data_IF_697331941562
#
_entry.id   IF_697331941562
#
_cell.length_a   1.000
_cell.length_b   1.000
_cell.length_c   1.000
_cell.angle_alpha   90.00
_cell.angle_beta   90.00
_cell.angle_gamma   90.00
#
_symmetry.space_group_name_H-M   'P 1'
#
loop_
_entity.id
_entity.type
_entity.pdbx_description
1 polymer ?
#
# COMPACT_ATOMS: atom_id res chain seq x y z
N UNK A 1 8.23 -9.97 22.22
CA UNK A 1 9.68 -9.33 21.80
C UNK A 1 9.39 -7.69 21.20
N UNK A 2 10.30 -6.96 21.79
CA UNK A 2 10.08 -5.66 21.67
C UNK A 2 9.54 -4.97 20.38
N UNK A 3 8.10 -3.85 21.32
CA UNK A 3 7.26 -3.43 20.17
C UNK A 3 8.56 -1.91 19.77
N UNK A 4 8.91 -1.84 18.69
CA UNK A 4 8.94 -1.07 17.66
C UNK A 4 8.81 0.11 17.21
N UNK A 5 9.04 1.21 17.68
CA UNK A 5 7.93 2.36 16.86
C UNK A 5 8.97 2.52 16.02
N UNK A 6 9.03 2.26 14.74
CA UNK A 6 9.34 2.64 13.16
C UNK A 6 9.38 3.62 12.69
N UNK A 7 9.55 4.82 12.61
CA UNK A 7 9.55 5.88 11.54
C UNK A 7 9.07 5.36 9.93
N UNK A 8 7.98 5.25 9.45
CA UNK A 8 7.83 4.90 7.94
C UNK A 8 7.90 6.29 6.99
N UNK A 9 7.93 7.50 7.72
CA UNK A 9 8.13 8.56 6.78
C UNK A 9 7.03 9.77 7.30
N UNK A 10 6.58 10.53 5.89
CA UNK A 10 5.75 11.80 6.18
C UNK A 10 5.19 11.53 5.25
N UNK A 11 3.63 12.30 5.00
CA UNK A 11 2.09 12.69 4.09
C UNK A 11 2.13 14.25 4.48
N UNK A 12 1.22 14.58 4.11
CA UNK A 12 1.03 15.35 3.80
C UNK A 12 -0.92 15.87 3.31
N UNK A 13 -1.77 16.47 3.86
CA UNK A 13 -2.92 16.30 3.86
C UNK A 13 -3.25 18.13 3.18
N UNK A 14 -3.26 18.43 2.41
CA UNK A 14 -3.24 19.61 2.06
C UNK A 14 -5.16 20.58 1.96
N UNK A 15 -5.65 19.73 1.28
CA UNK A 15 -6.78 19.48 1.36
C UNK A 15 -7.51 19.38 2.43
N UNK A 16 -7.07 19.17 3.95
CA UNK A 16 -7.32 19.36 5.27
C UNK A 16 -8.06 18.11 5.76
N UNK A 17 -8.09 16.71 5.03
CA UNK A 17 -8.67 15.59 4.64
C UNK A 17 -7.64 14.37 4.20
N UNK A 18 -7.12 13.59 5.40
CA UNK A 18 -6.45 12.72 5.52
C UNK A 18 -7.27 11.06 5.39
N UNK A 19 -6.89 10.54 4.68
CA UNK A 19 -7.22 9.13 3.93
C UNK A 19 -6.10 8.25 3.94
N UNK A 20 -6.99 6.62 4.73
CA UNK A 20 -6.40 5.83 4.77
C UNK A 20 -7.23 4.41 4.00
N UNK A 21 -6.49 4.43 2.64
CA UNK A 21 -7.57 3.17 1.62
C UNK A 21 -6.86 2.04 1.33
N UNK A 22 -8.14 1.27 0.48
CA UNK A 22 -6.86 -0.15 -0.18
C UNK A 22 -6.60 0.38 -1.26
N UNK A 23 -5.32 0.17 -1.81
CA UNK A 23 -4.80 0.49 -3.11
C UNK A 23 -5.54 -0.53 -4.40
N UNK A 24 -5.90 -1.51 -3.88
CA UNK A 24 -6.56 -1.98 -5.11
C UNK A 24 -7.68 -1.72 -6.09
N UNK A 25 -8.17 -1.08 -5.15
CA UNK A 25 -9.70 0.28 -6.08
C UNK A 25 -9.65 1.38 -5.64
N UNK A 26 -8.92 2.23 -4.72
CA UNK A 26 -9.21 3.31 -4.55
C UNK A 26 -9.05 4.53 -6.15
N UNK A 27 -8.83 3.76 -7.11
CA UNK A 27 -9.40 5.09 -8.12
C UNK A 27 -10.33 4.47 -8.64
N UNK A 28 -11.08 3.45 -8.32
CA UNK A 28 -12.18 3.39 -8.90
C UNK A 28 -13.63 3.96 -7.98
N UNK A 29 -13.66 4.61 -7.62
CA UNK A 29 -14.32 5.63 -7.00
C UNK A 29 -15.52 6.51 -7.54
N UNK A 30 -14.47 7.01 -8.83
CA UNK A 30 -15.85 8.12 -9.75
C UNK A 30 -16.25 6.83 -10.40
N UNK A 31 -16.72 5.36 -10.80
CA UNK A 31 -17.10 4.86 -11.67
C UNK A 31 -18.08 4.71 -10.19
N UNK A 32 -18.19 4.61 -8.80
CA UNK A 32 -19.14 4.58 -8.23
C UNK A 32 -19.73 5.74 -7.71
N UNK A 33 -19.80 6.77 -8.96
CA UNK A 33 -20.57 7.86 -9.41
C UNK A 33 -20.04 9.23 -8.33
N UNK A 34 -19.17 8.80 -7.87
CA UNK A 34 -18.66 10.36 -6.77
C UNK A 34 -17.59 10.00 -6.41
N UNK A 35 -16.01 11.39 -6.74
CA UNK A 35 -15.28 10.92 -6.44
C UNK A 35 -14.53 10.16 -5.05
N UNK A 36 -13.30 10.42 -4.78
CA UNK A 36 -12.71 9.45 -3.31
C UNK A 36 -13.09 11.09 -2.06
N UNK A 37 -12.59 12.03 -2.99
CA UNK A 37 -12.40 13.21 -1.75
C UNK A 37 -13.83 13.71 -1.35
N UNK A 38 -14.70 13.88 -2.36
CA UNK A 38 -16.00 14.24 -1.97
C UNK A 38 -16.57 13.10 -0.83
N UNK A 39 -16.70 11.48 -0.87
CA UNK A 39 -17.13 10.81 -0.01
C UNK A 39 -16.18 11.02 1.66
N UNK A 40 -14.95 11.26 1.05
CA UNK A 40 -13.93 11.36 1.86
C UNK A 40 -14.09 12.87 3.11
N UNK A 41 -14.39 13.86 2.01
CA UNK A 41 -14.60 14.94 2.49
C UNK A 41 -16.03 15.30 3.15
N UNK A 42 -16.89 14.43 3.29
CA UNK A 42 -18.42 14.09 3.93
C UNK A 42 -18.28 13.21 5.23
N UNK A 43 -17.26 12.04 5.23
CA UNK A 43 -16.70 11.81 6.50
C UNK A 43 -16.11 12.57 7.46
N UNK A 44 -14.85 13.08 6.92
CA UNK A 44 -13.99 14.18 7.63
C UNK A 44 -14.80 15.11 8.23
N UNK A 45 -16.00 15.57 7.94
CA UNK A 45 -16.31 16.84 7.94
C UNK A 45 -17.91 16.20 9.57
N UNK A 46 -17.82 15.09 9.14
CA UNK A 46 -18.87 14.46 10.80
C UNK A 46 -18.02 13.95 11.76
N UNK A 47 -16.13 14.44 11.60
CA UNK A 47 -15.71 13.83 12.89
C UNK A 47 -15.26 12.79 11.88
N UNK A 48 -15.17 12.06 10.86
CA UNK A 48 -14.19 11.05 10.60
C UNK A 48 -15.12 9.60 10.44
N UNK A 49 -14.50 8.58 9.29
CA UNK A 49 -15.25 7.61 9.34
C UNK A 49 -15.08 6.45 8.34
N UNK A 50 -15.38 5.36 8.40
CA UNK A 50 -15.20 4.30 7.79
C UNK A 50 -16.33 4.85 6.29
N UNK A 51 -15.70 4.54 5.18
CA UNK A 51 -16.58 4.62 3.69
C UNK A 51 -16.47 3.10 3.15
N UNK A 52 -17.59 2.33 2.81
CA UNK A 52 -17.24 1.48 2.08
C UNK A 52 -18.68 1.60 0.77
N UNK A 53 -17.98 1.45 -0.24
CA UNK A 53 -18.78 1.26 -1.75
C UNK A 53 -18.27 -0.12 -2.47
N UNK A 54 -19.45 -0.95 -2.78
CA UNK A 54 -19.08 -2.27 -3.49
C UNK A 54 -17.92 -2.96 -2.76
N UNK A 55 -16.39 -2.63 -3.50
CA UNK A 55 -14.93 -3.18 -3.14
C UNK A 55 -14.50 -2.12 -2.28
N UNK A 56 -15.04 -0.79 -2.66
CA UNK A 56 -13.67 0.01 -2.30
C UNK A 56 -14.30 0.64 -1.01
N UNK A 57 -12.67 0.24 0.00
CA UNK A 57 -12.95 1.01 1.52
C UNK A 57 -11.95 1.99 1.55
N UNK A 58 -12.33 2.96 2.72
CA UNK A 58 -11.08 3.68 2.97
C UNK A 58 -11.98 4.38 4.80
N UNK A 59 -10.90 4.79 5.68
CA UNK A 59 -11.33 5.49 6.31
C UNK A 59 -10.82 7.26 6.03
N UNK A 60 -11.42 7.87 6.21
CA UNK A 60 -11.56 9.13 6.02
C UNK A 60 -11.05 10.44 7.41
N UNK A 61 -10.31 11.33 7.57
CA UNK A 61 -10.55 12.20 8.79
C UNK A 61 -9.77 13.27 8.82
N UNK A 62 -10.33 14.51 9.28
CA UNK A 62 -9.39 15.67 9.30
C UNK A 62 -8.13 15.36 10.10
N UNK A 63 -7.34 16.17 9.05
CA UNK A 63 -5.64 16.49 9.48
C UNK A 63 -5.44 18.01 9.43
N UNK A 64 -4.35 18.27 9.93
CA UNK A 64 -3.72 19.89 9.71
C UNK A 64 -3.24 19.67 7.92
N UNK A 65 -3.79 20.83 7.17
CA UNK A 65 -3.39 20.45 6.07
C UNK A 65 -2.18 21.86 5.23
N UNK A 66 -1.53 22.31 6.75
CA UNK A 66 -0.20 23.41 6.49
C UNK A 66 0.90 22.29 7.26
N UNK A 67 0.57 21.18 7.08
CA UNK A 67 2.45 20.45 7.59
C UNK A 67 2.31 19.22 7.53
N UNK A 68 3.95 18.75 7.07
CA UNK A 68 4.09 17.14 7.70
C UNK A 68 3.32 16.36 8.97
N UNK A 69 2.33 15.15 8.03
CA UNK A 69 1.55 14.62 9.15
C UNK A 69 2.60 13.10 9.57
N UNK A 70 3.28 12.89 10.44
CA UNK A 70 3.99 11.34 10.56
C UNK A 70 3.57 10.18 10.60
N UNK A 71 4.10 9.50 9.93
CA UNK A 71 3.74 7.71 9.48
C UNK A 71 4.75 7.22 10.60
N UNK A 72 4.35 6.29 11.81
CA UNK A 72 4.47 5.37 12.69
C UNK A 72 4.25 3.73 12.58
N UNK A 73 4.86 3.00 12.20
CA UNK A 73 4.21 1.70 12.88
C UNK A 73 4.84 1.39 14.07
N UNK A 74 4.53 0.15 14.69
CA UNK A 74 4.67 -0.85 15.86
C UNK A 74 4.94 -2.15 15.20
N UNK A 75 5.53 -3.04 15.45
CA UNK A 75 6.32 -4.41 14.56
C UNK A 75 5.10 -5.49 15.36
N UNK A 76 4.98 -6.68 14.83
CA UNK A 76 5.40 -8.25 15.65
C UNK A 76 5.97 -8.81 14.55
N UNK A 77 6.01 -9.98 14.43
CA UNK A 77 6.97 -11.49 14.01
C UNK A 77 5.78 -11.56 13.06
N UNK A 78 6.14 -11.79 11.88
CA UNK A 78 5.76 -12.65 10.87
C UNK A 78 5.66 -13.88 10.66
N UNK A 79 4.64 -15.11 10.87
CA UNK A 79 4.87 -16.17 11.36
C UNK A 79 5.17 -16.81 10.48
N UNK A 80 5.07 -16.25 8.90
CA UNK A 80 5.27 -16.66 7.62
C UNK A 80 7.09 -16.84 7.51
N UNK A 81 7.91 -15.66 7.63
CA UNK A 81 9.37 -15.82 7.73
C UNK A 81 9.62 -15.15 8.70
N UNK A 82 9.41 -14.93 9.69
CA UNK A 82 9.63 -14.31 10.86
C UNK A 82 10.37 -12.96 10.80
N UNK A 83 10.09 -12.16 9.83
CA UNK A 83 10.67 -10.57 9.61
C UNK A 83 9.59 -10.08 10.07
N UNK A 84 9.96 -8.93 10.25
CA UNK A 84 8.82 -7.49 11.11
C UNK A 84 7.82 -7.49 10.15
N UNK A 85 6.54 -7.46 11.02
CA UNK A 85 5.22 -6.87 10.17
C UNK A 85 4.58 -5.97 11.05
N UNK A 86 3.33 -5.42 9.85
CA UNK A 86 2.78 -3.71 10.93
C UNK A 86 1.75 -4.79 11.96
N UNK A 87 1.56 -3.96 13.07
CA UNK A 87 0.99 -4.44 14.20
C UNK A 87 0.13 -3.32 14.30
N UNK A 88 0.71 -2.39 14.54
CA UNK A 88 0.28 -1.07 14.83
C UNK A 88 0.54 0.00 13.66
N UNK A 89 -0.44 0.79 12.83
CA UNK A 89 -0.49 1.77 12.21
C UNK A 89 -0.39 2.94 12.99
N UNK A 90 0.28 4.08 12.70
CA UNK A 90 -0.17 5.51 13.63
C UNK A 90 -0.03 6.77 12.97
N UNK A 91 -0.55 7.45 12.75
CA UNK A 91 -0.35 8.79 12.09
C UNK A 91 -1.00 9.94 12.72
N UNK A 92 0.05 10.51 13.47
CA UNK A 92 -0.18 12.10 13.60
C UNK A 92 -1.02 13.15 13.05
N UNK A 93 -1.89 13.25 12.83
CA UNK A 93 -3.13 14.03 12.31
C UNK A 93 -2.83 15.77 12.16
N UNK A 94 -2.05 16.00 13.04
CA UNK A 94 -1.60 17.23 13.06
C UNK A 94 -2.03 18.33 14.00
N UNK A 95 -3.46 17.79 14.74
CA UNK A 95 -4.55 18.44 15.11
C UNK A 95 -4.54 17.99 16.32
N UNK A 96 -4.88 19.41 17.76
CA UNK A 96 -5.21 19.22 18.96
C UNK A 96 -6.24 17.93 19.21
N UNK A 97 -6.55 16.69 20.27
CA UNK A 97 -7.27 16.15 20.48
C UNK A 97 -7.95 17.00 21.40
N UNK A 98 -9.80 16.88 20.77
CA UNK A 98 -10.72 17.59 21.42
C UNK A 98 -11.40 16.37 22.92
N UNK A 99 -10.92 16.09 23.75
CA UNK A 99 -11.36 15.67 24.42
C UNK A 99 -10.40 15.39 25.81
N UNK A 100 -10.65 14.41 26.61
CA UNK A 100 -9.50 13.83 27.31
C UNK A 100 -8.36 12.63 27.19
N UNK A 101 -7.33 12.66 27.82
CA UNK A 101 -6.00 11.74 27.83
C UNK A 101 -6.76 10.09 28.01
N UNK A 102 -7.77 10.55 28.98
CA UNK A 102 -8.56 9.35 29.51
C UNK A 102 -9.54 9.02 28.77
N UNK A 103 -9.96 9.37 27.52
CA UNK A 103 -11.25 8.96 26.87
C UNK A 103 -10.99 7.98 25.89
N UNK A 104 -12.18 6.93 25.56
CA UNK A 104 -12.14 5.47 25.29
C UNK A 104 -11.62 6.18 24.04
N UNK A 105 -11.22 5.04 23.12
CA UNK A 105 -10.34 5.15 21.36
C UNK A 105 -12.13 5.65 20.98
N UNK A 106 -12.00 6.37 20.15
CA UNK A 106 -12.72 6.80 19.34
C UNK A 106 -13.29 5.96 17.64
N UNK A 107 -13.59 4.77 17.56
CA UNK A 107 -13.83 3.98 16.28
C UNK A 107 -14.67 5.11 15.26
N UNK A 108 -13.83 5.02 14.50
CA UNK A 108 -13.76 5.17 13.03
C UNK A 108 -14.58 4.50 11.86
N UNK A 109 -13.93 2.86 12.42
CA UNK A 109 -14.96 1.65 11.49
C UNK A 109 -14.07 0.79 11.44
N UNK A 110 -13.59 -0.21 10.23
CA UNK A 110 -12.51 -1.19 10.00
C UNK A 110 -11.91 -1.14 9.13
N UNK A 111 -10.70 -1.90 8.16
CA UNK A 111 -10.16 -2.09 7.28
C UNK A 111 -9.42 -3.61 6.95
N UNK A 112 -10.11 -4.02 6.32
CA UNK A 112 -8.98 -5.27 5.97
C UNK A 112 -7.48 -4.76 5.73
N UNK A 113 -6.90 -5.94 5.66
CA UNK A 113 -5.27 -5.79 4.68
C UNK A 113 -5.57 -6.01 3.72
N UNK A 114 -5.37 -5.54 2.64
CA UNK A 114 -5.74 -5.32 0.88
C UNK A 114 -4.59 -5.98 0.62
N UNK A 115 -4.96 -6.51 -0.07
CA UNK A 115 -3.67 -7.84 -1.08
C UNK A 115 -2.88 -7.01 -1.92
N UNK A 116 -3.25 -5.77 -2.69
CA UNK A 116 -2.98 -4.94 -3.04
C UNK A 116 -1.67 -3.90 -2.27
N UNK A 117 -1.78 -3.53 -1.28
CA UNK A 117 -1.56 -2.78 -0.54
C UNK A 117 -2.48 -2.14 0.54
N UNK A 118 -1.95 -0.98 1.23
CA UNK A 118 -2.67 0.06 1.46
C UNK A 118 -1.99 1.39 1.24
N UNK A 119 -2.46 2.61 1.01
CA UNK A 119 -2.04 3.78 0.52
C UNK A 119 -2.68 4.96 1.41
N UNK A 120 -2.16 5.72 2.10
CA UNK A 120 -2.27 7.45 2.73
C UNK A 120 -1.54 8.33 2.22
N UNK A 121 -2.88 9.13 2.44
CA UNK A 121 -2.71 10.51 1.71
C UNK A 121 -3.58 11.67 1.76
N UNK A 122 -3.34 12.26 1.30
CA UNK A 122 -4.41 13.66 1.18
C UNK A 122 -5.37 12.83 -0.09
N UNK A 123 -6.30 13.51 0.47
CA UNK A 123 -8.08 13.24 -0.32
C UNK A 123 -8.15 13.41 -1.76
N UNK A 124 -7.77 14.53 -2.46
CA UNK A 124 -8.02 15.19 -3.39
C UNK A 124 -6.37 14.74 -4.35
N UNK A 125 -5.01 14.79 -3.71
CA UNK A 125 -3.95 13.24 -4.26
C UNK A 125 -4.46 12.17 -4.71
N UNK A 126 -5.07 11.76 -3.64
CA UNK A 126 -5.84 10.20 -4.13
C UNK A 126 -7.33 9.96 -5.37
N UNK A 127 -7.82 11.24 -5.43
CA UNK A 127 -8.61 11.48 -6.60
C UNK A 127 -7.90 11.46 -7.90
N UNK A 128 -6.36 11.72 -7.73
CA UNK A 128 -5.27 11.21 -9.04
C UNK A 128 -4.89 10.27 -9.25
N UNK A 129 -5.04 9.18 -7.98
CA UNK A 129 -4.09 7.62 -8.14
C UNK A 129 -4.28 7.25 -9.37
N UNK A 130 -2.97 6.14 -9.60
CA UNK A 130 -3.18 5.45 -10.87
C UNK A 130 -3.56 3.88 -10.19
N UNK A 131 -4.25 3.00 -10.62
CA UNK A 131 -4.45 1.79 -9.61
C UNK A 131 -3.51 0.80 -11.08
N UNK A 132 -3.16 -0.20 -10.63
CA UNK A 132 -3.13 -1.71 -11.18
C UNK A 132 -3.54 -1.55 -12.46
N UNK A 133 -2.10 -1.94 -13.59
CA UNK A 133 -3.37 -1.84 -14.83
C UNK A 133 -3.57 -0.48 -15.44
N UNK A 134 -3.59 0.59 -14.84
CA UNK A 134 -3.72 1.77 -15.70
C UNK A 134 -2.53 1.76 -16.47
N UNK A 135 -2.17 3.24 -17.61
CA UNK A 135 -0.99 3.20 -18.17
C UNK A 135 -0.30 4.13 -17.59
N UNK A 136 1.17 4.17 -17.84
CA UNK A 136 1.94 4.77 -17.38
C UNK A 136 2.10 6.11 -17.07
N UNK A 137 2.33 6.90 -16.21
CA UNK A 137 2.08 8.49 -15.41
C UNK A 137 3.41 9.08 -16.21
N UNK A 138 4.59 9.04 -16.34
CA UNK A 138 5.71 8.82 -16.92
C UNK A 138 6.18 8.62 -18.21
N UNK A 139 5.31 7.65 -18.73
CA UNK A 139 5.98 7.13 -20.11
C UNK A 139 7.09 6.18 -20.04
N UNK A 140 7.07 5.23 -18.55
CA UNK A 140 8.75 4.70 -18.53
C UNK A 140 7.36 3.07 -17.83
N UNK A 141 8.35 2.41 -17.94
CA UNK A 141 8.09 1.31 -17.27
C UNK A 141 9.22 0.21 -17.26
N UNK A 142 8.98 -0.45 -15.94
CA UNK A 142 10.37 -1.24 -15.45
C UNK A 142 9.71 -2.34 -16.62
N UNK A 143 11.01 -4.09 -16.72
CA UNK A 143 10.70 -4.87 -17.63
C UNK A 143 11.52 -6.08 -16.33
N UNK A 144 11.19 -6.35 -15.60
CA UNK A 144 11.56 -7.70 -14.73
C UNK A 144 11.28 -9.10 -15.32
N UNK A 145 11.71 -9.96 -14.84
CA UNK A 145 11.98 -11.54 -15.77
C UNK A 145 12.66 -12.36 -14.14
N UNK A 146 12.00 -13.52 -14.13
CA UNK A 146 12.66 -14.61 -13.09
C UNK A 146 12.30 -15.95 -13.27
N UNK A 147 12.48 -16.50 -12.74
CA UNK A 147 12.21 -18.37 -12.60
C UNK A 147 13.76 -19.02 -13.19
N UNK A 148 13.53 -20.73 -13.60
CA UNK A 148 14.36 -21.85 -13.34
C UNK A 148 15.38 -21.09 -14.62
N UNK A 149 15.18 -20.93 -15.64
CA UNK A 149 15.72 -20.29 -16.57
C UNK A 149 16.07 -18.68 -16.92
N UNK A 150 15.96 -17.91 -15.71
CA UNK A 150 16.49 -16.60 -15.98
C UNK A 150 17.58 -16.01 -16.32
N UNK A 151 18.93 -17.26 -15.96
CA UNK A 151 20.12 -16.99 -16.65
C UNK A 151 20.33 -17.31 -17.74
N UNK A 152 19.54 -18.13 -18.83
CA UNK A 152 19.45 -17.92 -20.18
C UNK A 152 18.98 -17.17 -20.80
N UNK A 153 17.48 -16.65 -20.34
CA UNK A 153 16.98 -15.38 -20.98
C UNK A 153 18.53 -13.87 -20.34
N UNK A 154 19.01 -14.53 -19.37
CA UNK A 154 19.75 -12.99 -18.75
C UNK A 154 21.09 -13.22 -19.91
N UNK A 155 21.24 -14.14 -20.42
CA UNK A 155 22.61 -14.80 -21.38
C UNK A 155 22.28 -14.33 -23.02
N UNK A 156 20.91 -14.12 -23.29
CA UNK A 156 20.14 -13.97 -24.45
C UNK A 156 19.49 -12.42 -24.77
N UNK A 157 19.05 -11.90 -23.61
CA UNK A 157 18.69 -10.74 -23.82
C UNK A 157 19.57 -9.47 -22.69
N UNK A 158 19.96 -9.95 -22.04
CA UNK A 158 20.96 -8.92 -20.54
C UNK A 158 20.03 -8.59 -19.61
N UNK A 159 20.36 -7.38 -19.10
CA UNK A 159 19.49 -6.86 -18.14
C UNK A 159 20.39 -7.00 -16.91
N UNK A 160 19.91 -6.16 -15.65
CA UNK A 160 20.73 -5.92 -14.38
C UNK A 160 19.94 -6.85 -13.34
N UNK A 161 20.64 -7.09 -12.28
CA UNK A 161 20.15 -7.71 -11.01
C UNK A 161 19.91 -7.02 -10.19
N UNK A 162 18.32 -6.71 -10.27
CA UNK A 162 17.45 -6.21 -8.92
C UNK A 162 17.26 -7.16 -7.69
N UNK A 163 17.20 -6.29 -6.68
CA UNK A 163 17.07 -6.75 -5.54
C UNK A 163 15.39 -6.50 -5.56
N UNK A 164 14.56 -7.37 -5.31
CA UNK A 164 13.02 -6.99 -5.09
C UNK A 164 12.69 -7.71 -3.82
N UNK A 165 12.20 -7.08 -2.67
CA UNK A 165 12.24 -7.63 -1.45
C UNK A 165 12.73 -8.76 -0.59
N UNK A 166 13.89 -8.74 -1.18
CA UNK A 166 14.72 -9.72 -0.10
C UNK A 166 15.06 -10.83 -1.48
N UNK A 167 14.48 -10.45 -2.44
CA UNK A 167 14.45 -11.84 -3.95
C UNK A 167 15.66 -11.27 -4.64
N UNK A 168 16.12 -12.09 -5.94
CA UNK A 168 16.84 -11.08 -6.96
C UNK A 168 16.11 -11.98 -8.13
N UNK A 169 16.10 -10.67 -8.82
CA UNK A 169 15.22 -10.55 -10.12
C UNK A 169 16.08 -10.16 -11.07
N UNK A 170 15.98 -10.19 -12.47
CA UNK A 170 16.52 -9.64 -13.42
C UNK A 170 15.75 -8.64 -14.36
N UNK A 171 16.28 -7.31 -15.37
CA UNK A 171 15.71 -6.95 -15.79
C UNK A 171 16.09 -5.90 -16.30
N UNK A 172 15.24 -4.70 -16.55
CA UNK A 172 15.64 -3.23 -16.44
C UNK A 172 14.42 -2.73 -15.94
N UNK A 173 14.89 -1.14 -15.53
CA UNK A 173 14.42 -0.02 -14.90
C UNK A 173 13.96 1.07 -15.95
N UNK A 174 13.10 1.79 -15.55
CA UNK A 174 13.13 3.04 -16.22
C UNK A 174 13.27 3.11 -17.89
N UNK A 175 12.82 2.17 -18.32
CA UNK A 175 12.73 2.24 -20.02
C UNK A 175 11.86 2.77 -20.49
N UNK A 176 11.82 3.54 -21.60
CA UNK A 176 10.68 3.94 -22.12
C UNK A 176 9.64 3.25 -22.83
N UNK A 177 8.20 3.08 -22.54
CA UNK A 177 7.13 2.10 -22.67
C UNK A 177 7.10 1.69 -23.67
N UNK A 178 7.30 2.01 -25.22
CA UNK A 178 6.98 1.73 -26.46
C UNK A 178 8.21 0.05 -26.23
N UNK A 179 9.83 0.95 -25.57
CA UNK A 179 10.89 -0.26 -25.71
C UNK A 179 10.60 -1.39 -24.57
N UNK A 180 9.84 -0.74 -23.49
CA UNK A 180 9.77 -1.73 -22.28
C UNK A 180 8.53 -2.99 -22.95
N UNK A 181 7.81 -2.54 -23.83
CA UNK A 181 6.61 -3.33 -24.20
C UNK A 181 7.66 -4.31 -25.39
N UNK A 182 8.13 -3.79 -26.54
CA UNK A 182 9.17 -4.35 -27.20
C UNK A 182 9.95 -5.42 -26.49
N UNK A 183 10.76 -5.05 -25.37
CA UNK A 183 11.57 -6.43 -24.65
C UNK A 183 10.77 -7.48 -24.37
N UNK A 184 9.26 -6.64 -23.24
CA UNK A 184 8.57 -7.84 -22.78
C UNK A 184 8.48 -9.12 -23.76
N UNK A 185 7.34 -8.56 -25.13
CA UNK A 185 6.93 -9.00 -26.13
C UNK A 185 8.18 -10.20 -26.60
N UNK A 186 8.99 -9.81 -26.82
CA UNK A 186 10.33 -10.71 -27.29
C UNK A 186 10.31 -11.11 -25.76
N UNK A 187 10.60 -11.05 -24.80
CA UNK A 187 10.53 -12.28 -23.64
C UNK A 187 9.45 -13.26 -23.85
N UNK A 188 8.50 -12.63 -23.75
CA UNK A 188 7.09 -13.49 -23.72
C UNK A 188 7.10 -14.74 -25.10
N UNK A 189 7.45 -14.28 -26.29
CA UNK A 189 7.87 -14.79 -27.27
C UNK A 189 8.53 -16.26 -27.20
N UNK A 190 9.80 -15.86 -26.73
CA UNK A 190 10.97 -16.68 -26.08
C UNK A 190 10.32 -17.61 -25.19
N UNK A 191 9.69 -16.91 -24.27
CA UNK A 191 8.91 -18.05 -22.70
C UNK A 191 8.26 -19.38 -23.92
N UNK A 192 7.84 -18.92 -24.97
CA UNK A 192 6.83 -19.83 -25.09
C UNK A 192 7.25 -21.48 -26.41
N UNK A 193 8.88 -20.49 -26.53
CA UNK A 193 9.53 -21.35 -27.02
C UNK A 193 10.45 -22.70 -25.89
N UNK A 194 10.50 -23.90 -26.66
CA UNK A 194 11.28 -25.17 -26.06
C UNK A 194 12.60 -23.85 -24.68
N UNK A 195 13.22 -23.37 -25.15
CA UNK A 195 14.16 -22.84 -24.68
C UNK A 195 13.93 -22.28 -23.65
N UNK A 196 13.03 -21.39 -23.43
CA UNK A 196 12.57 -20.11 -22.67
C UNK A 196 10.99 -20.84 -21.30
N UNK A 197 10.86 -21.71 -21.85
CA UNK A 197 9.73 -22.10 -21.08
C UNK A 197 10.29 -22.41 -19.43
N UNK A 198 9.42 -21.57 -18.61
CA UNK A 198 10.05 -21.84 -16.74
C UNK A 198 10.92 -20.30 -16.78
N UNK A 199 10.45 -19.28 -17.55
CA UNK A 199 10.83 -17.72 -17.19
C UNK A 199 9.56 -17.05 -17.00
N UNK A 200 9.44 -16.66 -16.20
CA UNK A 200 8.05 -15.45 -15.95
C UNK A 200 8.85 -13.96 -16.32
N UNK A 201 7.66 -13.42 -17.19
CA UNK A 201 7.64 -11.84 -17.78
C UNK A 201 6.83 -11.03 -16.75
N UNK A 202 7.14 -9.66 -16.34
CA UNK A 202 6.56 -8.78 -16.18
C UNK A 202 7.24 -7.24 -17.01
N UNK A 203 5.97 -6.61 -17.35
CA UNK A 203 6.10 -5.04 -17.86
C UNK A 203 5.32 -4.65 -16.69
N UNK A 204 5.95 -3.90 -16.32
CA UNK A 204 4.94 -3.07 -14.70
C UNK A 204 5.26 -1.46 -15.43
N UNK A 205 4.29 -0.93 -15.98
CA UNK A 205 4.00 0.37 -16.62
C UNK A 205 4.19 1.01 -15.14
N UNK A 206 4.67 2.28 -15.37
CA UNK A 206 4.62 3.31 -14.03
C UNK A 206 3.23 4.18 -14.04
N UNK A 207 2.41 3.49 -13.42
CA UNK A 207 1.42 3.62 -12.98
C UNK A 207 1.83 4.02 -11.55
N UNK A 208 0.81 4.85 -10.57
CA UNK A 208 1.12 5.00 -9.32
C UNK A 208 1.21 3.82 -8.27
N UNK A 209 0.64 2.33 -8.34
CA UNK A 209 0.64 0.90 -7.56
C UNK A 209 1.87 0.74 -8.05
N UNK A 210 2.25 0.52 -9.37
CA UNK A 210 3.70 0.33 -9.58
C UNK A 210 4.74 0.68 -9.58
N UNK A 211 4.75 2.09 -8.93
CA UNK A 211 5.52 2.99 -8.86
C UNK A 211 6.13 2.90 -6.97
N UNK A 212 4.55 3.27 -6.36
CA UNK A 212 5.18 2.72 -4.60
C UNK A 212 5.46 1.55 -4.88
N UNK A 213 4.94 0.57 -5.31
CA UNK A 213 5.91 -0.79 -5.28
C UNK A 213 7.19 -0.79 -5.11
N UNK A 214 7.92 -0.81 -6.37
CA UNK A 214 9.24 -0.61 -6.78
C UNK A 214 9.90 0.55 -5.29
N UNK A 215 9.26 1.39 -5.34
CA UNK A 215 9.78 2.95 -4.12
C UNK A 215 9.62 1.32 -2.53
N UNK A 216 8.79 0.52 -2.52
CA UNK A 216 8.99 -0.55 -1.02
C UNK A 216 9.80 -1.68 -1.58
N UNK A 217 10.48 -1.64 -2.66
CA UNK A 217 11.55 -2.92 -2.59
C UNK A 217 12.70 -3.21 -1.76
N UNK A 218 13.40 -2.46 -0.93
CA UNK A 218 14.25 -2.31 0.00
C UNK A 218 13.60 -2.10 1.62
N UNK A 219 12.54 -1.87 1.53
CA UNK A 219 12.02 -1.07 2.79
C UNK A 219 11.32 -2.45 3.63
N UNK A 220 12.28 -2.59 5.03
CA UNK A 220 11.83 -3.90 6.12
C UNK A 220 10.53 -3.89 5.62
N UNK A 221 9.60 -2.63 5.98
CA UNK A 221 8.40 -2.94 6.38
C UNK A 221 7.13 -2.67 4.90
N UNK A 222 8.01 -3.05 3.83
CA UNK A 222 7.59 -3.00 2.10
C UNK A 222 6.73 -1.48 2.30
N UNK A 223 7.22 -0.23 2.81
CA UNK A 223 6.77 0.91 2.40
C UNK A 223 7.73 1.58 1.53
N UNK A 224 6.70 2.16 0.72
CA UNK A 224 7.03 3.08 -0.21
C UNK A 224 6.63 4.41 -0.64
N UNK A 225 7.16 5.28 -0.59
CA UNK A 225 6.82 6.94 -0.69
C UNK A 225 6.72 7.29 -2.26
N UNK A 226 5.37 7.69 -2.54
CA UNK A 226 5.75 8.21 -4.36
C UNK A 226 5.23 10.02 -3.86
N UNK A 227 5.26 10.51 -5.21
CA UNK A 227 4.25 11.82 -5.25
C UNK A 227 3.29 11.37 -5.86
N UNK A 228 1.83 12.07 -5.64
CA UNK A 228 0.97 12.09 -6.41
C UNK A 228 0.15 13.49 -6.65
N UNK A 229 0.19 13.98 -7.62
CA UNK A 229 -0.71 15.09 -7.67
C UNK A 229 0.36 16.35 -6.56
N UNK A 230 1.50 16.29 -6.75
CA UNK A 230 2.51 17.07 -6.04
C UNK A 230 2.03 16.95 -4.55
N UNK A 231 1.72 15.85 -4.00
CA UNK A 231 1.59 15.48 -2.35
C UNK A 231 2.16 14.16 -2.37
N UNK A 232 2.96 14.13 -1.08
CA UNK A 232 3.43 12.63 -1.27
C UNK A 232 2.76 11.74 -0.21
N UNK A 233 1.94 10.46 -1.16
CA UNK A 233 1.52 9.35 -0.72
C UNK A 233 2.27 8.68 -0.61
N UNK A 234 1.96 7.70 0.67
CA UNK A 234 2.61 6.34 0.99
C UNK A 234 2.09 5.19 1.16
N UNK A 235 2.59 4.46 0.40
CA UNK A 235 2.02 3.12 0.07
C UNK A 235 2.56 2.28 1.08
N UNK A 236 2.07 1.24 1.42
CA UNK A 236 2.17 -0.25 2.34
C UNK A 236 1.49 -1.36 1.49
N UNK A 237 3.14 -1.92 1.06
CA UNK A 237 2.84 -3.49 0.42
C UNK A 237 2.88 -4.33 1.05
N UNK A 238 2.70 -5.43 1.50
CA UNK A 238 1.77 -6.25 1.92
C UNK A 238 3.22 -7.99 1.54
N UNK A 239 3.31 -9.02 2.50
CA UNK A 239 4.14 -9.88 1.93
C UNK A 239 2.82 -10.72 1.99
N UNK A 240 2.95 -11.93 1.20
CA UNK A 240 1.96 -13.19 0.97
C UNK A 240 1.74 -13.85 2.49
N UNK A 241 2.79 -13.50 3.12
CA UNK A 241 2.60 -14.38 4.68
C UNK A 241 2.74 -13.22 6.04
N UNK A 242 2.39 -12.47 5.81
CA UNK A 242 2.65 -11.14 6.73
C UNK A 242 1.24 -11.40 7.94
N UNK A 243 0.36 -11.69 6.71
CA UNK A 243 -0.81 -11.33 7.73
C UNK A 243 -1.98 -12.68 6.91
N UNK A 244 -1.17 -13.81 6.60
CA UNK A 244 -2.09 -15.22 6.18
C UNK A 244 -3.02 -14.36 4.78
N UNK A 245 -2.68 -13.70 3.85
CA UNK A 245 -3.62 -13.09 2.96
C UNK A 245 -4.23 -14.18 1.95
N UNK A 246 -5.62 -14.17 2.12
CA UNK A 246 -6.68 -15.07 1.70
C UNK A 246 -6.55 -14.24 -0.02
N UNK A 247 -6.67 -15.27 -0.95
CA UNK A 247 -6.67 -14.98 -2.26
C UNK A 247 -7.78 -13.67 -2.47
N UNK A 248 -9.42 -14.09 -1.62
CA UNK A 248 -10.36 -13.63 -2.02
C UNK A 248 -10.43 -11.96 -1.13
N UNK A 249 -9.71 -11.66 -0.76
CA UNK A 249 -9.42 -10.41 0.48
C UNK A 249 -10.52 -10.71 1.48
N UNK A 250 -9.34 -10.22 2.99
CA UNK A 250 -9.76 -10.57 3.65
C UNK A 250 -11.02 -9.70 4.37
N UNK A 251 -11.57 -8.89 4.26
CA UNK A 251 -12.90 -8.62 4.58
C UNK A 251 -14.44 -9.96 4.22
N UNK A 252 -14.57 -10.64 3.03
CA UNK A 252 -14.81 -11.42 2.39
C UNK A 252 -14.82 -12.75 3.69
N UNK A 253 -13.55 -12.96 4.66
CA UNK A 253 -13.60 -13.66 6.17
C UNK A 253 -14.23 -13.47 6.82
N UNK A 254 -14.18 -12.40 7.09
CA UNK A 254 -14.96 -11.36 8.82
C UNK A 254 -13.44 -10.77 8.67
N UNK A 255 -12.03 -10.65 8.54
CA UNK A 255 -11.00 -10.69 8.76
C UNK A 255 -10.60 -8.76 8.55
N UNK A 256 -11.41 -7.99 9.33
CA UNK A 256 -11.23 -6.62 9.48
C UNK A 256 -10.58 -6.07 10.74
N UNK A 257 -9.82 -5.34 10.49
CA UNK A 257 -8.95 -4.38 11.49
C UNK A 257 -9.64 -2.87 12.20
N UNK A 258 -9.89 -2.78 13.36
CA UNK A 258 -10.72 -1.72 13.71
C UNK A 258 -9.62 0.07 13.71
N UNK A 259 -10.21 0.84 13.00
CA UNK A 259 -9.01 2.18 12.79
C UNK A 259 -9.86 2.83 14.01
N UNK A 260 -9.29 3.77 14.71
CA UNK A 260 -9.46 4.64 16.18
C UNK A 260 -8.75 5.87 15.67
N UNK A 261 -9.51 6.87 16.85
CA UNK A 261 -8.87 8.36 16.94
C UNK A 261 -8.54 8.37 18.78
N UNK A 262 -7.61 8.71 18.62
CA UNK A 262 -7.11 8.64 19.92
C UNK A 262 -6.38 9.57 20.44
N UNK A 263 -5.86 10.43 21.48
CA UNK A 263 -4.54 11.29 21.94
C UNK A 263 -3.08 10.36 22.04
N UNK A 264 -2.55 11.00 20.99
CA UNK A 264 -1.07 10.82 21.64
C UNK A 264 -0.89 11.07 22.76
N UNK A 265 -0.32 9.83 23.52
CA UNK A 265 -0.19 9.92 25.55
C UNK A 265 1.09 10.84 25.73
N UNK A 266 1.90 11.28 24.64
CA UNK A 266 3.17 12.17 25.23
C UNK A 266 3.08 13.48 24.57
N UNK A 267 2.01 13.86 23.32
CA UNK A 267 2.11 15.41 23.03
C UNK A 267 0.30 15.79 22.90
N UNK A 268 -0.05 14.59 23.26
CA UNK A 268 -1.34 15.23 23.12
C UNK A 268 -2.61 15.94 21.98
N UNK A 269 -1.80 15.34 20.78
CA UNK A 269 -2.02 15.74 19.35
C UNK A 269 -3.51 14.55 19.34
N UNK A 270 -3.99 14.32 18.01
CA UNK A 270 -5.11 13.16 17.78
C UNK A 270 -4.05 12.74 16.66
N UNK A 271 -4.27 11.20 17.42
CA UNK A 271 -3.48 9.92 16.18
C UNK A 271 -4.63 9.35 15.98
N UNK A 272 -4.63 8.80 14.34
CA UNK A 272 -5.63 7.90 14.14
C UNK A 272 -4.58 6.79 14.17
N UNK A 273 -4.94 5.40 14.50
CA UNK A 273 -4.44 4.00 14.83
C UNK A 273 -4.91 3.12 13.79
N UNK A 274 -4.31 2.52 13.38
CA UNK A 274 -4.86 1.45 12.72
C UNK A 274 -4.11 0.00 13.53
N UNK A 275 -4.71 -0.85 14.35
CA UNK A 275 -4.36 -2.42 14.92
C UNK A 275 -4.66 -3.94 14.20
N UNK A 276 -3.53 -4.21 13.45
CA UNK A 276 -3.82 -5.34 13.18
C UNK A 276 -2.95 -6.11 13.59
N UNK A 277 -4.12 -6.99 14.75
CA UNK A 277 -3.45 -8.48 15.81
C UNK A 277 -2.56 -8.71 14.99
N UNK A 278 -1.28 -9.74 15.57
CA UNK A 278 -0.38 -10.48 15.06
C UNK A 278 -1.17 -11.96 14.88
N UNK A 279 -0.88 -12.66 13.07
CA UNK A 279 -1.15 -13.85 13.27
C UNK A 279 -1.32 -15.12 13.75
N UNK A 280 -2.40 -15.63 14.61
CA UNK A 280 -1.82 -16.86 15.73
C UNK A 280 -2.49 -17.95 15.03
N UNK A 281 -1.68 -18.67 14.58
CA UNK A 281 -1.99 -20.03 14.03
C UNK A 281 -2.79 -20.57 15.35
N UNK A 282 -3.95 -20.92 14.86
CA UNK A 282 -4.72 -21.86 15.57
C UNK A 282 -6.55 -21.73 16.25
N UNK A 283 -7.36 -20.68 15.00
CA UNK A 283 -8.67 -20.37 15.40
C UNK A 283 -9.33 -19.99 13.20
N UNK A 284 -8.62 -20.61 12.48
CA UNK A 284 -9.39 -21.30 11.68
C UNK A 284 -10.24 -22.72 11.95
N UNK A 285 -11.31 -22.72 12.76
CA UNK A 285 -11.96 -23.56 12.92
C UNK A 285 -12.43 -24.28 12.06
N UNK A 286 -12.46 -25.33 11.99
CA UNK A 286 -13.91 -26.34 11.03
C UNK A 286 -14.75 -25.79 10.61
N UNK A 287 -14.96 -25.51 9.54
CA UNK A 287 -16.59 -25.67 8.67
C UNK A 287 -16.03 -25.65 7.17
#
# INVERSE_FOLDING_TARGET
MAERDIDLGVVTAPSGVFVLGMASWIDYWPQLGRPLSERASTAASIGGGHVHDWICEMVAVRAAGDQPLMVRASTATSPSDGGPTIAVLEIDLGLPWVGTAADEPIILGDLPVDPCGMVLGDALALDSWTGDGHPTTDGLADVVYWGAYAEAAHRQFGGELILRHGSQVRGWLDLPLDEAKKLGDALKDWERDEQGRGVMVAVEEHADFHRFNRASWTHPLRIGAIEVADCPVLGINWDSGDHSMRHRGERRFGHVYPVTLQPDPTTGRTTMRWTIPPYAPGHDGEE
#
